data_IF_190551886137
#
_entry.id   IF_190551886137
#
_cell.length_a   1.000
_cell.length_b   1.000
_cell.length_c   1.000
_cell.angle_alpha   90.00
_cell.angle_beta   90.00
_cell.angle_gamma   90.00
#
_symmetry.space_group_name_H-M   'P 1'
#
loop_
_entity.id
_entity.type
_entity.pdbx_description
1 polymer ?
#
# COMPACT_ATOMS: atom_id res chain seq x y z
N UNK A 1 28.47 -33.42 -16.69
CA UNK A 1 27.61 -33.06 -18.13
C UNK A 1 26.30 -32.15 -17.21
N UNK A 2 26.07 -30.61 -17.51
CA UNK A 2 24.69 -30.28 -16.90
C UNK A 2 24.64 -29.81 -18.29
N UNK A 3 22.81 -30.69 -18.07
CA UNK A 3 21.84 -30.47 -19.05
C UNK A 3 21.69 -29.14 -19.57
N UNK A 4 21.88 -29.30 -20.88
CA UNK A 4 21.90 -28.11 -21.93
C UNK A 4 20.26 -28.05 -22.05
N UNK A 5 18.93 -28.28 -21.08
CA UNK A 5 17.97 -28.58 -21.28
C UNK A 5 17.23 -27.05 -20.70
N UNK A 6 17.74 -26.34 -19.76
CA UNK A 6 17.16 -25.27 -18.95
C UNK A 6 17.88 -24.10 -19.24
N UNK A 7 18.19 -23.53 -21.06
CA UNK A 7 18.83 -22.63 -21.10
C UNK A 7 16.68 -22.30 -21.29
N UNK A 8 16.69 -21.67 -19.63
CA UNK A 8 15.39 -20.48 -19.16
C UNK A 8 14.86 -19.82 -20.66
N UNK A 9 14.03 -19.97 -21.51
CA UNK A 9 13.07 -19.01 -22.24
C UNK A 9 13.10 -18.23 -21.28
N UNK A 10 13.82 -16.54 -21.88
CA UNK A 10 13.24 -15.33 -20.69
C UNK A 10 13.02 -14.31 -22.37
N UNK A 11 12.52 -13.52 -22.04
CA UNK A 11 12.23 -12.29 -22.89
C UNK A 11 13.64 -11.75 -22.96
N UNK A 12 14.15 -11.23 -24.25
CA UNK A 12 15.11 -10.70 -24.52
C UNK A 12 15.37 -9.58 -23.96
N UNK A 13 14.71 -8.82 -23.73
CA UNK A 13 14.40 -7.30 -23.01
C UNK A 13 14.93 -7.60 -21.49
N UNK A 14 14.87 -8.92 -21.20
CA UNK A 14 14.92 -9.30 -19.64
C UNK A 14 16.28 -9.98 -18.75
N UNK A 15 17.60 -9.95 -19.94
CA UNK A 15 18.39 -11.08 -19.58
C UNK A 15 19.50 -10.39 -19.64
N UNK A 16 19.51 -8.51 -20.10
CA UNK A 16 20.89 -8.10 -19.27
C UNK A 16 20.00 -6.61 -18.98
N UNK A 17 19.42 -6.69 -18.11
CA UNK A 17 18.93 -5.28 -16.91
C UNK A 17 19.87 -4.50 -16.78
N UNK A 18 19.79 -3.35 -17.15
CA UNK A 18 20.31 -1.91 -16.30
C UNK A 18 20.01 -1.70 -14.67
N UNK A 19 20.77 -1.50 -14.17
CA UNK A 19 20.38 -0.87 -12.26
C UNK A 19 20.23 -2.11 -11.71
N UNK A 20 20.25 -3.15 -11.81
CA UNK A 20 19.65 -4.11 -10.92
C UNK A 20 19.93 -3.98 -9.57
N UNK A 21 21.43 -3.35 -8.92
CA UNK A 21 21.59 -3.22 -7.50
C UNK A 21 20.48 -2.15 -6.95
N UNK A 22 19.74 -1.05 -7.33
CA UNK A 22 18.80 -0.52 -6.76
C UNK A 22 17.23 -1.21 -6.26
N UNK A 23 16.94 -2.73 -7.14
CA UNK A 23 16.20 -3.23 -6.79
C UNK A 23 16.46 -3.97 -5.34
N UNK A 24 17.73 -4.75 -5.36
CA UNK A 24 18.10 -6.05 -5.09
C UNK A 24 18.68 -5.24 -3.83
N UNK A 25 18.86 -3.59 -3.98
CA UNK A 25 19.98 -3.70 -2.30
C UNK A 25 18.99 -1.84 -1.98
N UNK A 26 18.68 -1.32 -2.95
CA UNK A 26 18.18 0.01 -2.27
C UNK A 26 16.90 -0.10 -1.83
N UNK A 27 15.78 -0.90 -2.56
CA UNK A 27 14.46 -1.17 -2.06
C UNK A 27 14.47 -1.86 -0.97
N UNK A 28 15.23 -3.09 -0.57
CA UNK A 28 15.28 -3.69 0.67
C UNK A 28 15.49 -3.21 1.76
N UNK A 29 16.77 -1.86 1.80
CA UNK A 29 17.66 -1.30 2.66
C UNK A 29 16.17 -0.10 3.05
N UNK A 30 15.99 0.67 1.94
CA UNK A 30 14.77 1.60 2.42
C UNK A 30 13.65 1.08 2.90
N UNK A 31 12.77 0.48 2.44
CA UNK A 31 11.72 -0.58 2.91
C UNK A 31 12.03 -0.90 4.25
N UNK A 32 13.41 -1.69 4.89
CA UNK A 32 13.30 -1.94 6.00
C UNK A 32 13.20 -0.68 6.70
N UNK A 33 14.33 0.90 6.77
CA UNK A 33 14.00 1.90 7.48
C UNK A 33 12.31 1.93 7.61
N UNK A 34 11.81 2.25 6.37
CA UNK A 34 10.27 2.45 6.80
C UNK A 34 9.50 1.26 8.00
N UNK A 35 9.48 0.38 7.85
CA UNK A 35 9.23 -0.74 8.52
C UNK A 35 9.84 -0.81 10.18
N UNK A 36 11.36 -0.43 10.09
CA UNK A 36 11.69 -0.08 11.22
C UNK A 36 11.03 1.10 12.13
N UNK A 37 10.48 2.26 11.38
CA UNK A 37 10.33 3.46 11.65
C UNK A 37 8.83 3.08 12.29
N UNK A 38 7.67 2.86 11.54
CA UNK A 38 6.64 1.88 11.79
C UNK A 38 6.56 1.29 13.06
N UNK A 39 7.69 0.38 13.14
CA UNK A 39 7.13 -0.57 14.48
C UNK A 39 7.89 0.40 15.71
N UNK A 40 8.88 1.18 15.70
CA UNK A 40 9.10 2.13 16.38
C UNK A 40 8.10 3.15 17.14
N UNK A 41 7.56 3.63 16.27
CA UNK A 41 5.65 4.48 16.22
C UNK A 41 5.11 3.67 17.17
N UNK A 42 5.15 2.26 16.92
CA UNK A 42 3.72 1.51 17.39
C UNK A 42 4.46 1.30 19.12
N UNK A 43 5.72 0.80 19.34
CA UNK A 43 6.03 0.85 20.66
C UNK A 43 6.23 1.99 21.46
N UNK A 44 6.34 3.11 20.76
CA UNK A 44 6.03 4.48 21.70
C UNK A 44 5.12 4.95 21.79
N UNK A 45 4.21 4.55 20.91
CA UNK A 45 2.58 4.43 21.29
C UNK A 45 1.88 3.91 22.14
N UNK A 46 2.59 3.01 21.85
CA UNK A 46 1.52 1.20 22.64
C UNK A 46 0.49 0.56 22.34
N UNK A 47 0.40 0.95 20.34
CA UNK A 47 -0.75 1.14 20.16
C UNK A 47 -0.46 0.74 18.56
N UNK A 48 -0.86 -0.47 17.92
CA UNK A 48 -1.19 -0.15 16.29
C UNK A 48 -1.50 0.96 15.59
N UNK A 49 -0.50 1.52 15.16
CA UNK A 49 -0.86 2.97 14.94
C UNK A 49 -1.44 2.75 13.00
N UNK A 50 -2.22 3.70 12.82
CA UNK A 50 -2.82 3.91 11.26
C UNK A 50 -1.57 3.47 10.06
N UNK A 51 -0.22 4.44 10.27
CA UNK A 51 0.51 4.11 9.57
C UNK A 51 1.43 2.83 9.37
N UNK A 52 1.65 1.62 10.61
CA UNK A 52 1.70 0.41 10.61
C UNK A 52 0.45 -0.32 10.19
N UNK A 53 -0.49 -0.24 10.25
CA UNK A 53 -1.28 -0.78 10.27
C UNK A 53 -1.72 -1.21 8.45
N UNK A 54 -1.40 0.56 7.58
CA UNK A 54 -1.55 0.68 6.23
C UNK A 54 -0.70 -0.02 5.65
N UNK A 55 0.96 0.23 6.60
CA UNK A 55 1.83 -0.18 5.91
C UNK A 55 2.07 -2.19 6.15
N UNK A 56 2.34 -2.55 7.36
CA UNK A 56 2.06 -4.22 7.67
C UNK A 56 0.90 -5.21 6.15
N UNK A 57 -0.43 -4.21 6.03
CA UNK A 57 -1.33 -5.04 5.40
C UNK A 57 -1.45 -4.85 3.76
N UNK A 58 -0.46 -3.97 3.25
CA UNK A 58 0.00 -3.39 2.26
C UNK A 58 1.24 -4.48 2.07
N UNK A 59 2.00 -4.63 2.39
CA UNK A 59 3.25 -5.89 2.31
C UNK A 59 2.55 -6.90 2.84
N UNK A 60 1.59 -7.63 3.21
CA UNK A 60 0.90 -8.82 3.80
C UNK A 60 0.37 -9.65 1.98
N UNK A 61 -0.03 -8.42 1.16
CA UNK A 61 -0.61 -9.07 0.11
C UNK A 61 0.45 -9.41 -1.07
N UNK A 62 1.58 -8.98 -1.11
CA UNK A 62 2.30 -9.28 -2.09
C UNK A 62 2.48 -10.25 -2.51
N UNK A 63 1.98 -11.38 -1.38
CA UNK A 63 2.12 -12.81 -2.09
C UNK A 63 0.81 -13.16 -3.06
N UNK A 64 0.23 -12.33 -3.08
CA UNK A 64 -1.15 -12.61 -4.32
C UNK A 64 -0.50 -11.82 -5.79
N UNK A 65 0.38 -11.23 -5.71
CA UNK A 65 1.29 -10.55 -6.96
C UNK A 65 1.29 -11.22 -7.75
N UNK A 66 2.19 -12.33 -6.96
CA UNK A 66 2.79 -13.55 -8.61
C UNK A 66 1.52 -14.07 -9.01
N UNK A 67 0.21 -14.27 -8.87
CA UNK A 67 -0.79 -14.55 -9.33
C UNK A 67 -1.50 -13.49 -9.97
N UNK A 68 -1.53 -12.37 -9.71
CA UNK A 68 -1.54 -10.65 -10.65
C UNK A 68 -0.63 -11.18 -11.46
N UNK A 69 0.82 -10.79 -11.46
CA UNK A 69 1.50 -11.00 -12.95
C UNK A 69 1.24 -11.86 -13.47
N UNK A 70 1.37 -13.27 -12.83
CA UNK A 70 0.76 -14.15 -13.56
C UNK A 70 -0.10 -14.27 -15.08
N UNK A 71 -1.12 -13.29 -14.23
CA UNK A 71 -2.84 -12.92 -14.93
C UNK A 71 -2.45 -11.70 -15.90
N UNK A 72 -1.17 -11.01 -15.90
CA UNK A 72 -0.93 -10.02 -16.74
C UNK A 72 0.44 -10.55 -17.77
N UNK A 73 0.66 -11.61 -17.58
CA UNK A 73 2.37 -12.41 -18.37
C UNK A 73 3.03 -10.88 -17.99
N UNK A 74 3.50 -11.45 -17.15
CA UNK A 74 4.66 -10.33 -16.38
C UNK A 74 5.52 -11.13 -16.11
N UNK A 75 7.00 -10.75 -16.74
CA UNK A 75 7.98 -11.57 -16.60
C UNK A 75 9.23 -10.88 -15.91
N UNK A 76 9.57 -10.58 -14.46
CA UNK A 76 10.55 -10.32 -14.14
C UNK A 76 11.79 -10.99 -14.46
N UNK A 77 12.90 -9.80 -14.34
CA UNK A 77 14.37 -10.54 -15.33
C UNK A 77 14.81 -11.45 -13.94
N UNK A 78 15.84 -12.59 -14.52
CA UNK A 78 16.25 -13.34 -13.69
C UNK A 78 17.59 -12.94 -13.25
N UNK A 79 17.73 -11.78 -13.72
CA UNK A 79 18.78 -11.22 -12.63
C UNK A 79 18.54 -11.04 -10.97
N UNK A 80 16.93 -10.63 -10.72
CA UNK A 80 17.11 -9.97 -9.38
C UNK A 80 17.49 -11.75 -8.43
N UNK A 81 17.60 -10.93 -6.93
CA UNK A 81 17.43 -12.07 -6.14
C UNK A 81 15.96 -12.81 -5.84
N UNK A 82 15.57 -14.30 -5.75
CA UNK A 82 14.55 -14.84 -5.85
C UNK A 82 14.08 -15.22 -4.82
N UNK A 83 12.90 -15.39 -4.69
CA UNK A 83 11.67 -16.68 -3.83
C UNK A 83 11.11 -17.69 -4.12
N UNK A 84 11.26 -18.26 -3.34
CA UNK A 84 10.51 -19.75 -4.18
C UNK A 84 9.17 -20.23 -3.22
N UNK A 85 8.67 -19.00 -2.90
CA UNK A 85 7.25 -18.85 -1.89
C UNK A 85 6.03 -19.57 -3.09
N UNK A 86 5.43 -20.51 -2.88
CA UNK A 86 4.20 -20.64 -4.02
C UNK A 86 4.70 -21.49 -5.27
N UNK A 87 5.98 -22.29 -4.77
CA UNK A 87 6.44 -22.79 -5.97
C UNK A 87 5.33 -23.86 -6.64
N UNK A 88 4.82 -24.74 -5.86
CA UNK A 88 3.67 -25.30 -6.15
C UNK A 88 2.29 -25.09 -6.85
N UNK A 89 2.17 -23.49 -7.02
CA UNK A 89 0.95 -22.88 -7.51
C UNK A 89 0.88 -22.96 -9.02
N UNK A 90 0.40 -23.42 -9.71
CA UNK A 90 0.74 -23.38 -11.22
C UNK A 90 0.10 -22.13 -11.87
N UNK A 91 -0.21 -21.06 -11.04
CA UNK A 91 -0.65 -19.98 -11.92
C UNK A 91 0.06 -18.52 -11.26
N UNK A 92 1.24 -19.11 -11.34
CA UNK A 92 2.55 -18.02 -10.70
C UNK A 92 3.43 -17.60 -11.65
N UNK A 93 4.16 -16.45 -11.59
CA UNK A 93 5.55 -16.16 -12.25
C UNK A 93 6.46 -16.94 -12.04
N UNK A 94 7.30 -17.14 -12.72
CA UNK A 94 8.53 -17.94 -13.16
C UNK A 94 9.71 -17.47 -12.27
N UNK A 95 9.58 -16.18 -11.83
CA UNK A 95 10.99 -15.40 -10.86
C UNK A 95 10.02 -14.74 -10.60
N UNK A 96 10.15 -14.84 -8.75
CA UNK A 96 9.55 -13.95 -8.27
C UNK A 96 10.48 -12.99 -7.02
N UNK A 97 10.37 -11.83 -7.88
CA UNK A 97 11.64 -10.72 -6.48
C UNK A 97 11.77 -10.79 -4.93
N UNK A 98 12.95 -11.06 -4.27
CA UNK A 98 12.77 -10.87 -3.00
C UNK A 98 12.20 -9.36 -2.67
N UNK A 99 12.27 -8.14 -3.63
CA UNK A 99 12.41 -6.94 -2.95
C UNK A 99 10.96 -6.96 -2.87
N UNK A 100 10.00 -7.45 -3.51
CA UNK A 100 8.61 -7.19 -3.62
C UNK A 100 7.99 -6.84 -2.53
N UNK A 101 7.95 -7.24 -1.17
CA UNK A 101 7.55 -6.56 0.33
C UNK A 101 7.69 -5.39 0.46
N UNK A 102 9.38 -4.91 0.11
CA UNK A 102 9.82 -4.18 0.48
C UNK A 102 9.40 -2.82 -0.63
N UNK A 103 9.10 -3.12 -1.71
CA UNK A 103 8.76 -1.88 -3.00
C UNK A 103 7.46 -1.80 -2.43
N UNK A 104 6.61 -2.98 -2.13
CA UNK A 104 5.40 -2.11 -1.14
C UNK A 104 5.33 -0.81 -0.15
N UNK A 105 6.41 -1.41 0.91
CA UNK A 105 6.85 -0.51 1.82
C UNK A 105 7.01 1.21 1.45
N UNK A 106 7.86 0.93 0.34
CA UNK A 106 8.66 2.40 -0.39
C UNK A 106 7.43 2.72 -1.54
N UNK A 107 6.78 2.46 -1.92
CA UNK A 107 5.88 2.54 -3.25
C UNK A 107 4.72 3.30 -2.30
N UNK A 108 4.06 2.64 -1.47
CA UNK A 108 3.16 3.04 -0.68
C UNK A 108 3.47 4.59 0.44
N UNK A 109 5.12 4.74 0.66
CA UNK A 109 5.11 5.47 1.79
C UNK A 109 5.51 7.22 0.77
N UNK A 110 6.12 6.71 0.03
CA UNK A 110 6.39 7.75 -1.27
C UNK A 110 5.04 7.80 -1.77
N UNK A 111 4.05 7.46 -2.07
CA UNK A 111 3.07 7.54 -3.36
C UNK A 111 1.90 8.47 -2.31
N UNK A 112 1.95 8.32 -1.47
CA UNK A 112 1.02 8.24 -0.29
C UNK A 112 1.73 10.24 0.65
N UNK A 113 2.62 10.18 0.32
CA UNK A 113 3.47 11.48 0.81
C UNK A 113 3.02 12.74 -0.54
N UNK A 114 3.63 11.71 -1.73
CA UNK A 114 3.23 12.74 -2.90
C UNK A 114 1.79 13.02 -3.13
N UNK A 115 0.76 12.16 -3.14
CA UNK A 115 -0.72 12.44 -3.11
C UNK A 115 -1.17 13.41 -2.32
N UNK A 116 -0.72 13.33 -0.82
CA UNK A 116 -1.07 14.63 0.07
C UNK A 116 -0.57 15.91 -0.26
N UNK A 117 0.96 15.63 -0.80
CA UNK A 117 1.58 17.28 -1.24
C UNK A 117 0.58 17.86 -1.97
N UNK A 118 0.61 17.05 -3.50
CA UNK A 118 -0.33 17.28 -4.71
C UNK A 118 -1.85 17.89 -4.35
N UNK A 119 -2.37 17.19 -3.33
CA UNK A 119 -3.83 17.20 -2.96
C UNK A 119 -4.01 19.25 -1.86
N UNK A 120 -2.78 18.90 -1.14
CA UNK A 120 -2.75 20.55 -0.35
C UNK A 120 -2.07 21.06 -1.42
N UNK A 121 -1.71 21.29 -2.57
CA UNK A 121 -1.36 22.46 -3.21
C UNK A 121 -1.94 22.71 -4.22
N UNK A 122 -3.63 21.71 -4.88
CA UNK A 122 -4.48 22.18 -5.66
C UNK A 122 -5.47 22.74 -4.51
N UNK A 123 -5.68 21.85 -3.70
CA UNK A 123 -6.49 22.64 -2.41
C UNK A 123 -6.61 24.43 -2.51
N UNK A 124 -4.75 24.52 -1.93
CA UNK A 124 -5.00 26.25 -1.64
C UNK A 124 -4.80 26.96 -2.96
N UNK A 125 -4.43 26.43 -4.18
CA UNK A 125 -4.62 26.69 -5.00
C UNK A 125 -5.99 27.55 -5.74
N UNK A 126 -7.14 26.39 -6.02
CA UNK A 126 -8.18 26.57 -6.22
C UNK A 126 -9.50 26.88 -5.36
N UNK A 127 -9.04 26.62 -3.98
CA UNK A 127 -9.97 27.15 -2.99
C UNK A 127 -10.49 25.31 -2.67
N UNK A 128 -10.35 24.42 -3.60
CA UNK A 128 -11.08 22.98 -3.38
C UNK A 128 -11.46 22.85 -2.12
N UNK A 129 -12.01 21.93 -1.42
CA UNK A 129 -11.81 20.84 -0.38
C UNK A 129 -10.76 20.25 -0.48
N UNK A 130 -10.38 19.50 0.49
CA UNK A 130 -9.36 18.57 0.56
C UNK A 130 -9.54 16.94 -0.26
N UNK A 131 -11.03 16.79 0.11
CA UNK A 131 -11.33 15.91 -0.66
C UNK A 131 -11.89 16.01 -1.93
N UNK A 132 -12.07 17.36 -2.81
CA UNK A 132 -12.23 17.12 -4.02
C UNK A 132 -11.24 17.30 -4.67
N UNK A 133 -9.89 17.69 -4.33
CA UNK A 133 -8.65 17.52 -4.78
C UNK A 133 -8.09 16.21 -4.54
N UNK A 134 -8.12 15.65 -3.76
CA UNK A 134 -7.43 14.44 -3.79
C UNK A 134 -8.41 13.31 -4.48
N UNK A 135 -9.76 13.51 -4.68
CA UNK A 135 -10.29 12.93 -5.70
C UNK A 135 -10.19 13.23 -7.35
N UNK A 136 -10.18 13.98 -7.64
CA UNK A 136 -9.93 14.60 -8.79
C UNK A 136 -8.17 14.57 -9.49
N UNK A 137 -7.36 14.53 -8.37
CA UNK A 137 -5.73 13.79 -8.57
C UNK A 137 -5.33 12.37 -8.51
N UNK A 138 -6.36 11.77 -7.92
CA UNK A 138 -6.25 10.34 -7.50
C UNK A 138 -6.13 9.16 -8.86
N UNK A 139 -6.68 9.64 -10.36
CA UNK A 139 -6.74 8.98 -11.17
C UNK A 139 -5.52 9.17 -12.23
N UNK A 140 -5.37 10.65 -12.37
CA UNK A 140 -4.28 11.12 -12.88
C UNK A 140 -2.99 10.91 -12.45
N UNK A 141 -3.26 11.03 -11.16
CA UNK A 141 -1.45 10.85 -10.59
C UNK A 141 -1.20 9.91 -10.67
N UNK A 142 -2.08 8.68 -10.21
CA UNK A 142 -1.13 7.24 -9.81
C UNK A 142 -1.41 6.54 -11.34
N UNK A 143 -1.95 7.00 -12.40
CA UNK A 143 -1.75 6.76 -13.75
C UNK A 143 -0.52 7.27 -14.12
N UNK A 144 -0.25 8.53 -13.71
CA UNK A 144 1.11 8.84 -14.13
C UNK A 144 2.75 8.27 -13.26
N UNK A 145 2.48 7.86 -12.24
CA UNK A 145 2.89 7.44 -11.49
C UNK A 145 3.51 5.86 -11.90
N UNK A 146 2.55 5.15 -12.12
CA UNK A 146 2.26 3.94 -12.86
C UNK A 146 3.39 3.36 -13.50
N UNK A 147 2.59 4.43 -15.05
CA UNK A 147 3.25 4.36 -15.88
C UNK A 147 4.80 5.10 -15.97
N UNK A 148 5.35 5.55 -15.14
CA UNK A 148 6.62 5.89 -14.93
C UNK A 148 7.16 5.04 -14.27
N UNK A 149 6.95 4.06 -13.10
CA UNK A 149 7.59 3.14 -12.51
C UNK A 149 7.58 2.10 -13.37
N UNK A 150 6.72 1.41 -14.16
CA UNK A 150 6.40 0.27 -15.06
C UNK A 150 7.11 0.40 -16.76
N UNK A 151 7.12 2.09 -16.56
CA UNK A 151 7.25 2.27 -18.07
C UNK A 151 8.86 2.89 -18.18
N UNK A 152 9.33 2.63 -17.00
CA UNK A 152 11.08 2.71 -16.34
C UNK A 152 11.65 1.06 -16.51
N UNK A 153 10.92 0.87 -16.07
CA UNK A 153 11.30 -0.69 -15.21
C UNK A 153 11.30 -1.11 -16.52
N UNK A 154 10.11 -1.52 -17.59
CA UNK A 154 10.39 -2.17 -18.89
C UNK A 154 11.45 -1.81 -19.72
N UNK A 155 11.42 0.05 -20.05
CA UNK A 155 12.42 0.22 -20.48
C UNK A 155 13.83 0.16 -19.68
N UNK A 156 14.26 0.01 -18.79
CA UNK A 156 15.53 -0.70 -18.27
C UNK A 156 15.38 -2.21 -18.38
N UNK A 157 14.74 -3.13 -18.22
CA UNK A 157 14.92 -4.61 -18.72
C UNK A 157 14.48 -5.22 -17.24
N UNK A 158 14.14 -4.75 -16.11
CA UNK A 158 13.57 -4.95 -15.07
C UNK A 158 12.60 -6.37 -15.24
N UNK A 159 11.58 -6.06 -15.77
CA UNK A 159 10.33 -6.75 -16.53
C UNK A 159 9.89 -6.52 -17.59
N UNK A 160 9.11 -7.39 -17.99
CA UNK A 160 8.06 -7.13 -19.31
C UNK A 160 6.76 -7.67 -19.25
N UNK A 161 6.20 -7.45 -19.75
CA UNK A 161 4.52 -7.91 -20.45
C UNK A 161 4.48 -8.66 -21.75
N UNK A 162 4.44 -9.68 -21.76
CA UNK A 162 5.01 -10.22 -22.95
C UNK A 162 3.68 -12.24 -23.35
N UNK A 163 2.85 -12.25 -24.07
CA UNK A 163 2.83 -10.83 -24.91
C UNK A 163 1.94 -9.54 -24.74
N UNK A 164 1.66 -9.12 -23.40
CA UNK A 164 0.88 -8.02 -22.58
C UNK A 164 -0.28 -8.08 -23.76
N UNK A 165 -1.50 -7.42 -22.77
CA UNK A 165 -2.59 -7.48 -22.98
C UNK A 165 -2.92 -5.93 -23.11
N UNK A 166 -4.44 -5.83 -24.50
CA UNK A 166 -4.38 -4.53 -24.69
C UNK A 166 -3.53 -3.87 -25.52
N UNK A 167 -3.56 -2.47 -25.59
CA UNK A 167 -2.86 -1.11 -25.81
C UNK A 167 -1.13 -0.89 -25.21
N UNK A 168 -0.25 -1.22 -25.91
CA UNK A 168 0.76 -1.69 -25.38
C UNK A 168 2.24 -0.29 -25.88
N UNK A 169 3.15 -0.12 -25.06
CA UNK A 169 4.26 0.64 -25.81
C UNK A 169 5.33 -0.78 -25.35
N UNK A 170 5.83 -0.73 -26.63
CA UNK A 170 7.30 -1.72 -27.00
C UNK A 170 8.26 -0.74 -26.99
N UNK A 171 9.50 -0.66 -25.84
CA UNK A 171 10.76 -0.42 -26.22
C UNK A 171 12.05 -0.53 -27.11
N UNK A 172 12.77 0.23 -27.54
CA UNK A 172 13.68 -0.62 -28.46
C UNK A 172 14.63 -2.00 -27.66
N UNK A 173 14.12 -1.90 -26.41
CA UNK A 173 15.10 -2.89 -26.02
C UNK A 173 13.81 -4.63 -25.87
N UNK A 174 12.84 -4.04 -26.61
CA UNK A 174 11.87 -5.50 -26.81
C UNK A 174 11.37 -5.02 -25.64
N UNK A 175 10.96 -4.47 -24.59
CA UNK A 175 10.34 -4.74 -23.19
C UNK A 175 9.07 -3.75 -23.37
N UNK A 176 8.25 -4.45 -23.11
CA UNK A 176 6.77 -3.58 -22.94
C UNK A 176 5.92 -3.84 -21.58
N UNK A 177 5.09 -2.42 -22.02
CA UNK A 177 4.31 -2.22 -21.15
C UNK A 177 3.09 -1.84 -21.72
N UNK A 178 1.87 -2.35 -20.69
CA UNK A 178 0.12 -2.64 -21.10
C UNK A 178 -0.21 -1.12 -20.13
N UNK A 179 -0.74 -0.38 -21.45
CA UNK A 179 -1.55 0.88 -20.58
C UNK A 179 -2.59 1.09 -20.24
N UNK A 180 -3.73 -0.19 -20.57
CA UNK A 180 -4.92 0.16 -20.35
C UNK A 180 -4.77 -0.76 -18.49
N UNK A 181 -5.05 -2.28 -18.50
CA UNK A 181 -5.25 -3.39 -17.66
C UNK A 181 -4.29 -2.70 -16.62
N UNK A 182 -2.54 -3.00 -16.73
CA UNK A 182 -1.96 -2.88 -15.73
C UNK A 182 -2.45 -1.82 -14.82
N UNK A 183 -2.09 -0.60 -15.47
CA UNK A 183 -2.04 0.90 -15.10
C UNK A 183 -3.79 0.96 -14.63
N UNK A 184 -4.73 0.54 -14.78
CA UNK A 184 -6.07 1.03 -15.01
C UNK A 184 -6.50 0.30 -14.18
N UNK A 185 -6.06 -0.93 -13.68
CA UNK A 185 -6.39 -1.93 -12.25
C UNK A 185 -5.83 -1.44 -11.20
N UNK A 186 -4.43 -1.13 -11.00
CA UNK A 186 -3.76 -0.49 -10.37
C UNK A 186 -4.37 1.14 -9.78
N UNK A 187 -4.98 1.82 -10.74
CA UNK A 187 -5.55 2.97 -10.50
C UNK A 187 -7.06 2.71 -9.49
N UNK A 188 -7.57 1.50 -8.97
CA UNK A 188 -8.70 1.39 -8.59
C UNK A 188 -8.71 1.00 -7.28
N UNK A 189 -7.98 0.11 -6.96
CA UNK A 189 -7.49 -0.78 -5.51
C UNK A 189 -7.17 0.03 -4.53
N UNK A 190 -5.90 0.68 -5.08
CA UNK A 190 -5.57 2.30 -4.30
C UNK A 190 -5.81 2.97 -3.45
N UNK A 191 -7.18 3.66 -4.76
CA UNK A 191 -7.72 4.31 -4.01
C UNK A 191 -9.57 4.00 -3.50
N UNK A 192 -9.51 2.75 -3.52
CA UNK A 192 -10.42 2.58 -2.62
C UNK A 192 -9.88 2.19 -1.69
N UNK A 193 -8.86 1.42 -1.26
CA UNK A 193 -8.24 1.43 0.20
C UNK A 193 -7.86 2.04 0.69
N UNK A 194 -7.48 3.23 0.29
CA UNK A 194 -6.95 4.49 0.93
C UNK A 194 -8.34 5.22 1.33
N UNK A 195 -9.35 5.25 0.83
CA UNK A 195 -10.58 5.90 1.03
C UNK A 195 -11.25 5.09 2.16
N UNK A 196 -10.64 3.35 2.04
CA UNK A 196 -11.62 2.72 3.57
C UNK A 196 -10.99 2.46 4.10
N UNK A 197 -9.84 2.65 4.25
CA UNK A 197 -8.77 3.14 5.45
C UNK A 197 -8.76 4.50 6.25
N UNK A 198 -9.39 5.55 5.63
CA UNK A 198 -9.65 6.68 6.38
C UNK A 198 -8.61 7.51 5.99
N UNK A 199 -9.01 9.01 6.15
CA UNK A 199 -6.98 10.10 5.78
C UNK A 199 -6.91 10.29 7.36
N UNK A 200 -6.51 10.50 8.17
CA UNK A 200 -5.47 11.21 8.95
C UNK A 200 -6.39 12.75 9.11
N UNK A 201 -6.41 13.33 10.15
CA UNK A 201 -6.39 12.66 11.59
C UNK A 201 -7.56 12.02 12.03
N UNK A 202 -7.21 10.29 12.09
CA UNK A 202 -9.16 9.16 12.91
C UNK A 202 -9.15 9.64 14.10
N UNK A 203 -10.45 10.92 14.10
CA UNK A 203 -10.80 10.89 15.43
C UNK A 203 -11.40 9.51 15.86
N UNK A 204 -12.17 8.92 15.32
CA UNK A 204 -13.15 7.65 15.08
C UNK A 204 -12.36 6.72 14.58
N UNK A 205 -13.37 5.17 14.55
CA UNK A 205 -13.12 4.44 13.66
C UNK A 205 -13.31 4.62 11.76
N UNK A 206 -12.62 4.03 11.35
CA UNK A 206 -12.33 4.23 9.87
C UNK A 206 -13.39 3.67 9.05
N UNK A 207 -13.72 3.49 7.89
CA UNK A 207 -14.72 2.45 7.20
C UNK A 207 -14.56 1.01 7.17
N UNK A 208 -13.22 0.53 7.39
CA UNK A 208 -13.15 -0.69 7.23
C UNK A 208 -13.50 -1.50 8.99
N UNK A 209 -12.89 -0.82 10.04
CA UNK A 209 -13.05 -0.90 11.25
C UNK A 209 -14.92 -0.39 11.57
N UNK A 210 -15.38 -0.16 11.09
CA UNK A 210 -16.94 -0.05 10.88
C UNK A 210 -17.62 -1.31 10.44
N UNK A 211 -17.08 -1.30 9.18
CA UNK A 211 -17.50 -2.56 8.63
C UNK A 211 -17.17 -3.82 9.01
N UNK A 212 -16.29 -3.74 9.87
CA UNK A 212 -16.24 -5.03 10.94
C UNK A 212 -16.63 -5.03 11.91
N UNK A 213 -17.58 -3.89 12.15
CA UNK A 213 -18.74 -3.91 13.55
C UNK A 213 -17.63 -3.58 15.04
N UNK A 214 -16.36 -3.32 14.46
CA UNK A 214 -15.99 -2.72 15.77
C UNK A 214 -16.00 -1.85 16.85
N UNK A 215 -17.18 -1.13 16.75
CA UNK A 215 -17.92 0.34 16.71
C UNK A 215 -19.07 -0.65 18.06
N UNK A 216 -19.20 -1.91 18.57
CA UNK A 216 -19.86 -2.09 19.57
C UNK A 216 -18.62 -2.70 20.54
N UNK A 217 -17.61 -2.19 20.62
CA UNK A 217 -16.21 -2.06 21.26
C UNK A 217 -16.27 -0.77 21.95
N UNK A 218 -16.26 -0.09 21.83
CA UNK A 218 -16.34 1.55 21.60
C UNK A 218 -17.49 2.10 22.13
N UNK A 219 -17.31 3.34 22.85
CA UNK A 219 -18.06 4.04 23.56
C UNK A 219 -17.76 5.61 23.18
N UNK A 220 -18.53 5.95 22.55
CA UNK A 220 -18.47 7.56 22.52
C UNK A 220 -18.27 8.05 23.76
N UNK A 221 -16.78 8.94 23.28
CA UNK A 221 -16.34 10.31 24.46
C UNK A 221 -17.13 11.06 24.43
N UNK A 222 -18.21 11.31 25.49
CA UNK A 222 -19.20 12.89 25.75
C UNK A 222 -18.03 13.87 25.90
N UNK A 223 -18.25 14.80 24.61
CA UNK A 223 -17.18 15.98 24.57
C UNK A 223 -17.82 16.55 25.76
N UNK A 224 -16.45 16.62 26.65
CA UNK A 224 -16.59 17.56 27.90
C UNK A 224 -16.68 18.84 27.30
N UNK A 225 -18.12 19.27 27.52
CA UNK A 225 -18.41 20.99 27.10
C UNK A 225 -16.99 21.11 27.72
N UNK A 226 -16.30 22.17 26.89
CA UNK A 226 -15.87 23.26 27.92
C UNK A 226 -16.72 23.86 27.95
N UNK A 227 -17.55 23.67 28.93
CA UNK A 227 -19.08 25.06 29.52
C UNK A 227 -17.72 25.22 30.07
N UNK A 228 -17.65 27.21 29.46
CA UNK A 228 -16.93 27.87 30.11
C UNK A 228 -16.76 28.39 31.35
N UNK A 229 -15.77 27.81 32.03
CA UNK A 229 -15.91 28.57 33.46
C UNK A 229 -15.49 30.27 33.03
N UNK A 230 -16.60 30.32 32.72
CA UNK A 230 -16.74 32.22 32.98
C UNK A 230 -15.51 32.40 34.32
N UNK A 231 -15.06 33.36 34.46
CA UNK A 231 -13.75 33.82 35.46
C UNK A 231 -14.64 34.48 35.49
N UNK A 232 -15.83 34.50 36.59
CA UNK A 232 -15.95 35.70 37.34
C UNK A 232 -15.66 34.84 39.03
N UNK A 233 -14.78 34.80 39.64
CA UNK A 233 -14.30 34.52 40.68
C UNK A 233 -13.01 34.99 40.84
N UNK A 234 -13.31 35.64 41.97
CA UNK A 234 -11.83 36.48 42.80
C UNK A 234 -10.50 35.43 42.97
N UNK A 235 -9.50 36.42 42.99
CA UNK A 235 -8.12 36.36 43.73
C UNK A 235 -8.03 34.95 44.49
N UNK A 236 -7.33 33.83 43.76
CA UNK A 236 -6.75 32.54 45.18
C UNK A 236 -5.45 32.73 43.84
N UNK A 237 -4.36 32.62 44.54
CA UNK A 237 -2.96 32.75 44.31
C UNK A 237 -2.90 30.96 42.78
N UNK A 238 -2.93 30.99 41.80
CA UNK A 238 -2.54 30.09 41.05
C UNK A 238 -1.38 29.44 40.84
N UNK A 239 -1.42 28.60 41.73
CA UNK A 239 0.01 27.62 41.61
C UNK A 239 0.16 27.17 40.30
N UNK A 240 1.24 27.26 39.66
CA UNK A 240 0.81 26.93 38.49
C UNK A 240 1.88 25.59 38.17
N UNK A 241 0.46 24.54 38.73
CA UNK A 241 0.88 22.99 38.23
C UNK A 241 1.71 23.08 37.38
N UNK A 242 2.73 22.76 37.19
CA UNK A 242 3.43 22.25 35.94
C UNK A 242 2.68 21.16 35.26
N UNK A 243 2.11 21.26 33.96
CA UNK A 243 1.03 20.34 32.95
C UNK A 243 1.70 19.21 33.08
N UNK A 244 0.89 18.22 33.75
CA UNK A 244 1.75 16.76 33.87
C UNK A 244 1.94 16.27 32.39
N UNK A 245 3.06 16.58 31.97
CA UNK A 245 3.76 15.61 31.26
C UNK A 245 2.25 14.29 30.61
N UNK A 246 2.07 14.22 29.92
CA UNK A 246 1.37 13.17 29.07
C UNK A 246 1.91 12.22 28.17
N UNK A 247 1.77 10.64 28.49
CA UNK A 247 2.27 9.92 27.87
C UNK A 247 2.13 10.26 26.48
N UNK A 248 2.58 9.49 25.36
CA UNK A 248 2.14 9.79 23.89
C UNK A 248 0.91 8.72 23.86
N UNK A 249 0.92 7.69 24.68
CA UNK A 249 -0.43 6.71 24.25
C UNK A 249 -1.67 7.70 24.67
N UNK A 250 -1.61 8.32 26.59
CA UNK A 250 -2.37 9.75 26.89
C UNK A 250 -3.45 10.43 25.63
N UNK A 251 -1.25 11.25 24.96
CA UNK A 251 -2.24 12.18 24.25
C UNK A 251 -2.95 11.94 23.19
N UNK A 252 -3.09 10.35 22.31
CA UNK A 252 -3.67 10.05 21.66
C UNK A 252 -5.11 9.63 21.76
N UNK A 253 -4.64 8.90 23.23
CA UNK A 253 -6.40 8.75 23.53
C UNK A 253 -7.48 9.61 24.04
N UNK A 254 -6.86 10.93 24.53
CA UNK A 254 -7.34 12.11 23.83
C UNK A 254 -7.74 12.69 22.81
N UNK A 255 -7.28 12.57 22.15
CA UNK A 255 -7.18 12.49 20.87
C UNK A 255 -8.67 12.28 20.19
N UNK A 256 -8.68 10.95 20.66
CA UNK A 256 -9.99 10.36 20.07
C UNK A 256 -11.31 10.42 20.68
N UNK A 257 -12.48 10.14 19.65
CA UNK A 257 -13.67 10.53 19.91
C UNK A 257 -14.64 9.47 20.70
N UNK A 258 -13.61 8.52 21.28
CA UNK A 258 -14.38 7.29 21.60
C UNK A 258 -13.35 6.80 22.64
N UNK A 259 -13.72 5.66 23.37
CA UNK A 259 -13.09 4.51 24.69
C UNK A 259 -13.56 3.57 24.53
N UNK A 260 -12.06 2.66 24.47
CA UNK A 260 -12.31 1.25 24.12
C UNK A 260 -13.18 0.22 25.65
N UNK A 261 -14.17 -0.28 25.05
CA UNK A 261 -14.69 -1.05 26.10
C UNK A 261 -14.00 -2.24 26.83
N UNK A 262 -13.08 -3.08 25.70
CA UNK A 262 -12.45 -4.05 25.57
C UNK A 262 -11.29 -3.97 26.24
N UNK A 263 -10.47 -5.10 26.87
CA UNK A 263 -8.62 -4.69 26.78
C UNK A 263 -8.13 -4.39 25.70
N UNK A 264 -7.02 -3.25 25.88
CA UNK A 264 -6.59 -2.84 24.57
C UNK A 264 -6.03 -3.15 23.76
N UNK A 265 -5.53 -4.75 24.11
CA UNK A 265 -4.67 -5.44 23.33
C UNK A 265 -5.76 -6.18 22.38
N UNK A 266 -6.97 -6.87 22.72
CA UNK A 266 -7.49 -7.57 22.19
C UNK A 266 -8.62 -6.48 21.05
N UNK A 267 -8.79 -5.64 21.30
CA UNK A 267 -8.91 -4.50 20.36
C UNK A 267 -8.49 -3.90 19.03
N UNK A 268 -6.97 -3.96 19.26
CA UNK A 268 -5.68 -3.94 18.42
C UNK A 268 -6.09 -4.61 17.65
N UNK A 269 -5.62 -5.96 18.14
CA UNK A 269 -6.13 -7.63 17.63
C UNK A 269 -6.93 -7.66 16.68
N UNK A 270 -7.86 -7.10 16.89
CA UNK A 270 -9.01 -7.09 16.01
C UNK A 270 -9.13 -6.08 14.77
N UNK A 271 -8.83 -5.20 15.49
CA UNK A 271 -8.26 -4.04 14.55
C UNK A 271 -7.47 -4.59 12.97
N UNK A 272 -6.34 -5.21 13.78
CA UNK A 272 -5.32 -5.38 13.07
C UNK A 272 -5.68 -6.47 11.80
N UNK A 273 -6.98 -7.49 12.34
CA UNK A 273 -6.97 -8.53 11.58
C UNK A 273 -8.27 -8.25 10.63
N UNK A 274 -9.21 -6.91 10.98
CA UNK A 274 -10.25 -6.20 10.24
C UNK A 274 -9.63 -5.40 8.82
N UNK A 275 -8.00 -4.75 9.57
CA UNK A 275 -7.49 -4.59 8.79
C UNK A 275 -6.95 -5.76 7.88
N UNK A 276 -6.61 -6.74 8.14
CA UNK A 276 -5.61 -7.83 7.13
C UNK A 276 -7.14 -8.56 6.39
N UNK A 277 -8.12 -8.81 6.62
CA UNK A 277 -8.87 -9.34 5.76
C UNK A 277 -9.68 -8.28 4.77
N UNK A 278 -9.60 -7.35 5.06
CA UNK A 278 -9.70 -6.16 4.24
C UNK A 278 -9.21 -6.09 2.85
N UNK A 279 -7.43 -5.55 3.46
CA UNK A 279 -6.62 -5.54 2.58
C UNK A 279 -7.08 -7.03 1.54
N UNK A 280 -6.60 -7.98 2.27
CA UNK A 280 -6.59 -9.57 0.99
C UNK A 280 -7.50 -9.42 0.30
N UNK A 281 -8.71 -9.83 0.72
CA UNK A 281 -10.05 -9.56 0.30
C UNK A 281 -10.27 -8.83 -0.70
N UNK A 282 -9.81 -7.40 -0.46
CA UNK A 282 -10.54 -6.47 -1.86
C UNK A 282 -8.77 -6.13 -2.92
N UNK A 283 -8.20 -6.45 -2.80
CA UNK A 283 -6.60 -6.73 -3.68
C UNK A 283 -6.83 -8.10 -4.31
N UNK A 284 -7.49 -9.42 -3.84
CA UNK A 284 -8.11 -10.70 -4.23
C UNK A 284 -8.86 -10.12 -5.61
N UNK A 285 -10.20 -9.39 -4.69
CA UNK A 285 -11.42 -9.25 -5.46
C UNK A 285 -11.24 -8.36 -7.09
N UNK A 286 -10.23 -7.23 -6.64
CA UNK A 286 -10.16 -5.94 -7.49
C UNK A 286 -9.01 -6.42 -8.06
N UNK A 287 -7.79 -7.05 -7.85
CA UNK A 287 -7.20 -6.90 -9.04
C UNK A 287 -6.88 -8.30 -9.62
N UNK A 288 -6.72 -9.57 -8.42
CA UNK A 288 -6.28 -10.74 -8.93
C UNK A 288 -7.23 -11.62 -9.63
N UNK A 289 -8.43 -11.47 -9.31
CA UNK A 289 -9.61 -11.68 -9.84
C UNK A 289 -10.18 -11.45 -11.17
N UNK A 290 -9.82 -9.96 -11.70
CA UNK A 290 -9.66 -9.53 -13.07
C UNK A 290 -8.61 -9.90 -13.73
N UNK A 291 -7.57 -9.73 -13.53
CA UNK A 291 -6.43 -10.32 -14.27
C UNK A 291 -6.28 -11.35 -14.61
N UNK A 292 -6.45 -12.73 -13.72
CA UNK A 292 -6.87 -13.66 -14.13
C UNK A 292 -7.80 -14.20 -15.06
N UNK A 293 -8.83 -13.57 -14.72
CA UNK A 293 -9.92 -13.85 -15.36
C UNK A 293 -9.76 -12.80 -16.99
N UNK A 294 -9.28 -11.99 -17.32
CA UNK A 294 -9.05 -11.50 -18.36
C UNK A 294 -7.43 -12.37 -19.24
N UNK A 295 -7.02 -13.00 -18.61
CA UNK A 295 -6.17 -13.62 -19.64
C UNK A 295 -7.09 -14.85 -20.06
N UNK A 296 -7.35 -15.55 -18.62
CA UNK A 296 -8.92 -16.68 -19.37
C UNK A 296 -9.36 -16.48 -20.14
N UNK A 297 -9.92 -15.10 -20.54
CA UNK A 297 -11.16 -14.65 -21.57
C UNK A 297 -10.82 -14.37 -22.75
N UNK A 298 -9.68 -13.91 -22.66
CA UNK A 298 -8.80 -13.22 -24.04
C UNK A 298 -8.20 -14.65 -24.44
N UNK A 299 -7.66 -15.84 -23.97
CA UNK A 299 -6.83 -16.84 -24.07
C UNK A 299 -5.58 -16.57 -24.79
N UNK A 300 -4.92 -15.85 -24.11
CA UNK A 300 -3.80 -14.81 -24.33
C UNK A 300 -2.84 -15.60 -23.61
N UNK A 301 -2.10 -16.48 -24.33
CA UNK A 301 -0.40 -17.30 -23.72
C UNK A 301 0.90 -17.20 -24.21
N UNK A 302 1.61 -17.38 -22.82
CA UNK A 302 3.17 -16.73 -23.44
C UNK A 302 4.40 -17.87 -23.38
N UNK A 303 5.02 -18.05 -23.99
CA UNK A 303 6.18 -18.79 -24.02
C UNK A 303 6.54 -18.93 -22.57
N UNK A 304 6.75 -17.74 -22.12
CA UNK A 304 7.82 -17.79 -21.05
C UNK A 304 7.11 -17.95 -19.55
N UNK A 305 5.55 -17.56 -20.12
CA UNK A 305 4.85 -18.18 -18.68
C UNK A 305 3.74 -18.72 -18.89
N UNK A 306 3.61 -19.97 -17.89
CA UNK A 306 3.04 -21.39 -18.17
C UNK A 306 1.67 -20.94 -17.96
#
# INVERSE_FOLDING_TARGET
MISLAEEQLAPPATVQPTGVWFFNWVIPFVGSVFILLAIADVIRRRRLTWGFLFLFNSMAVYWMETVGDWGQMLFYSPAFARHHLLDWLPIKTPNDPLFMPFAYAVYWGVHAILVLWLSQWVSSRLGWSMLKSMLMLAVPVNYAWDFLTEGTATAVGWWTYDPGLGPLIEWHNGGRITLLWTIGLMCIWPNLIAYWAGKPPIRGLNHLERFCRLERFTVRKRTASWAGTSMSGTGGAAVATRPARLTKQQEFDNYLNYDVAIPRWRFELLRLGAWFIGFQVSFFVFLIVPLVALRALTGADSPYIP
#
